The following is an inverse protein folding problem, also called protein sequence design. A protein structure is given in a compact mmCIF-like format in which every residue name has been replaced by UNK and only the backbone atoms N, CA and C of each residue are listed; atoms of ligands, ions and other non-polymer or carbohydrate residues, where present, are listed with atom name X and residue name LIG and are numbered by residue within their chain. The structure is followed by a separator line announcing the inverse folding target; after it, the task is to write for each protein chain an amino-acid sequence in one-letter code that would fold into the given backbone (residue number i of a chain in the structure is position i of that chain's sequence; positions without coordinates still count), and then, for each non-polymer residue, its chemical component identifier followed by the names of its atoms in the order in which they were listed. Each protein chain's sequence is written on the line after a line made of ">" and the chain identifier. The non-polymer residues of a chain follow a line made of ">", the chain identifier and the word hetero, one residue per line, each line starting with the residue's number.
data_IF_692008473184
#
_entry.id   IF_692008473184
#
_cell.length_a   1.000
_cell.length_b   1.000
_cell.length_c   1.000
_cell.angle_alpha   90.00
_cell.angle_beta   90.00
_cell.angle_gamma   90.00
#
_symmetry.space_group_name_H-M   'P 1'
#
loop_
_entity.id
_entity.type
_entity.pdbx_description
1 polymer ?
#
# COMPACT_ATOMS: atom_id res chain seq x y z
N UNK A 1 -47.49 48.68 -2.20
CA UNK A 1 -45.51 49.62 -2.09
C UNK A 1 -45.43 49.36 -1.43
N UNK A 2 -45.73 49.68 -0.05
CA UNK A 2 -44.15 49.56 1.07
C UNK A 2 -43.80 47.75 1.14
N UNK A 3 -44.81 47.10 1.07
CA UNK A 3 -44.14 45.36 1.37
C UNK A 3 -43.79 45.27 -0.28
N UNK A 4 -43.57 45.08 -0.92
CA UNK A 4 -43.35 44.88 -2.42
C UNK A 4 -41.93 45.61 -2.29
N UNK A 5 -41.74 47.23 -2.14
CA UNK A 5 -40.27 47.48 -1.87
C UNK A 5 -39.49 47.07 -0.99
N UNK A 6 -40.25 46.43 -0.06
CA UNK A 6 -39.72 45.52 1.14
C UNK A 6 -39.04 44.43 0.52
N UNK A 7 -39.60 43.39 -0.17
CA UNK A 7 -39.41 42.51 -0.71
C UNK A 7 -38.30 42.17 -1.81
N UNK A 8 -38.08 43.43 -2.42
CA UNK A 8 -37.07 43.68 -3.44
C UNK A 8 -35.37 43.42 -2.37
N UNK A 9 -35.61 44.76 -1.83
CA UNK A 9 -34.75 45.21 -0.64
C UNK A 9 -34.09 44.07 0.00
N UNK A 10 -34.89 43.13 0.51
CA UNK A 10 -34.94 41.86 1.57
C UNK A 10 -33.79 41.50 0.13
N UNK A 11 -34.21 41.05 -0.68
CA UNK A 11 -34.14 39.57 -1.78
C UNK A 11 -32.19 40.15 -2.79
N UNK A 12 -32.34 41.67 -2.63
CA UNK A 12 -30.71 42.56 -2.59
C UNK A 12 -29.59 41.90 -1.05
N UNK A 13 -30.63 42.01 -0.48
CA UNK A 13 -29.45 42.17 0.98
C UNK A 13 -28.82 40.64 0.94
N UNK A 14 -30.21 39.30 0.60
CA UNK A 14 -29.75 38.38 0.68
C UNK A 14 -28.47 37.46 -0.72
N UNK A 15 -28.82 38.54 -1.72
CA UNK A 15 -27.73 38.46 -2.87
C UNK A 15 -26.39 38.77 -2.24
N UNK A 16 -26.29 39.72 -1.67
CA UNK A 16 -25.01 40.03 -1.24
C UNK A 16 -24.11 39.17 -0.20
N UNK A 17 -25.04 38.84 0.51
CA UNK A 17 -24.17 37.92 1.73
C UNK A 17 -24.00 36.73 1.32
N UNK A 18 -25.31 36.07 0.26
CA UNK A 18 -24.84 34.77 -0.57
C UNK A 18 -23.64 34.77 -1.46
N UNK A 19 -23.07 35.82 -1.88
CA UNK A 19 -22.19 36.48 -2.73
C UNK A 19 -20.63 36.27 -1.34
N UNK A 20 -20.92 37.47 -0.24
CA UNK A 20 -20.37 37.37 0.59
C UNK A 20 -19.72 35.98 1.14
N UNK A 21 -20.66 35.05 1.16
CA UNK A 21 -20.63 33.78 1.46
C UNK A 21 -19.48 33.08 0.82
N UNK A 22 -19.78 32.82 -0.31
CA UNK A 22 -19.49 31.88 -1.53
C UNK A 22 -18.10 32.89 -1.46
N UNK A 23 -17.72 33.91 -1.37
CA UNK A 23 -16.14 34.67 -1.28
C UNK A 23 -15.20 33.74 -0.27
N UNK A 24 -16.17 34.01 0.82
CA UNK A 24 -15.21 33.52 2.06
C UNK A 24 -14.82 32.22 1.85
N UNK A 25 -15.85 30.92 1.64
CA UNK A 25 -15.30 29.81 0.98
C UNK A 25 -14.47 29.66 -0.21
N UNK A 26 -14.30 30.60 -0.76
CA UNK A 26 -13.36 30.35 -1.84
C UNK A 26 -12.00 30.74 -1.92
N UNK A 27 -12.23 32.26 -0.14
CA UNK A 27 -10.65 32.43 0.17
C UNK A 27 -10.00 31.17 1.04
N UNK A 28 -11.08 30.34 1.73
CA UNK A 28 -10.87 29.31 2.31
C UNK A 28 -10.00 27.90 1.69
N UNK A 29 -10.73 27.93 0.89
CA UNK A 29 -9.71 27.07 -0.14
C UNK A 29 -9.19 27.04 -1.02
N UNK A 30 -8.75 28.41 -1.51
CA UNK A 30 -7.18 29.01 -1.56
C UNK A 30 -6.48 29.11 -0.53
N UNK A 31 -6.09 29.29 0.59
CA UNK A 31 -5.39 29.09 1.53
C UNK A 31 -5.05 27.85 1.80
N UNK A 32 -5.94 26.82 1.46
CA UNK A 32 -5.25 24.90 1.32
C UNK A 32 -4.15 25.09 0.69
N UNK A 33 -3.66 25.69 -0.81
CA UNK A 33 -2.50 25.75 -1.89
C UNK A 33 -1.02 25.29 -1.02
N UNK A 34 -0.94 26.58 0.41
CA UNK A 34 0.49 26.77 0.57
C UNK A 34 0.68 25.55 1.89
N UNK A 35 -0.24 24.75 1.72
CA UNK A 35 0.31 23.63 3.08
C UNK A 35 1.40 22.67 2.48
N UNK A 36 2.50 22.11 3.15
CA UNK A 36 3.55 21.09 2.99
C UNK A 36 2.67 19.65 3.00
N UNK A 37 3.20 18.76 1.66
CA UNK A 37 1.96 17.71 1.35
C UNK A 37 2.60 17.13 1.86
N UNK A 38 2.53 16.79 3.33
CA UNK A 38 2.49 15.37 3.71
C UNK A 38 1.40 14.48 4.14
N UNK A 39 1.46 13.06 4.62
CA UNK A 39 0.01 12.34 4.50
C UNK A 39 -1.11 12.60 5.94
N UNK A 40 -0.18 13.95 6.93
CA UNK A 40 -0.96 14.01 8.00
C UNK A 40 -1.62 15.19 6.76
N UNK A 41 -0.77 16.32 7.03
CA UNK A 41 -1.62 17.44 6.21
C UNK A 41 -2.75 17.20 4.92
N UNK A 42 -2.31 16.54 4.30
CA UNK A 42 -3.28 16.03 3.47
C UNK A 42 -4.75 15.37 3.98
N UNK A 43 -4.01 14.66 4.82
CA UNK A 43 -5.69 14.18 5.85
C UNK A 43 -6.21 15.34 6.32
N UNK A 44 -5.86 15.90 6.93
CA UNK A 44 -5.97 17.10 7.51
C UNK A 44 -7.02 17.93 6.63
N UNK A 45 -6.77 18.11 4.86
CA UNK A 45 -7.07 19.13 4.15
C UNK A 45 -8.25 18.25 3.43
N UNK A 46 -8.62 17.02 3.62
CA UNK A 46 -9.66 16.19 2.76
C UNK A 46 -10.15 16.13 3.91
N UNK A 47 -10.28 16.37 5.55
CA UNK A 47 -11.15 16.36 6.80
C UNK A 47 -11.89 17.77 6.50
N UNK A 48 -10.95 19.11 6.44
CA UNK A 48 -11.71 20.42 5.86
C UNK A 48 -12.41 20.34 5.01
N UNK A 49 -12.18 19.71 3.51
CA UNK A 49 -13.37 19.67 2.40
C UNK A 49 -14.00 19.30 2.67
N UNK A 50 -14.42 17.86 3.53
CA UNK A 50 -15.26 17.45 3.36
C UNK A 50 -16.35 18.05 4.68
N UNK A 51 -15.85 19.11 5.60
CA UNK A 51 -16.17 19.82 6.40
C UNK A 51 -17.30 20.68 5.91
N UNK A 52 -16.51 21.26 4.11
CA UNK A 52 -17.15 22.18 3.45
C UNK A 52 -18.51 21.92 2.45
N UNK A 53 -18.57 20.77 2.18
CA UNK A 53 -19.48 19.83 2.02
C UNK A 53 -20.75 20.20 1.76
N UNK A 54 -21.22 20.46 3.45
CA UNK A 54 -22.10 21.14 4.44
C UNK A 54 -22.85 22.65 3.99
N UNK A 55 -21.25 23.31 3.76
CA UNK A 55 -21.63 24.81 4.11
C UNK A 55 -22.19 24.86 1.92
N UNK A 56 -21.47 23.93 1.49
CA UNK A 56 -22.06 24.28 -0.14
C UNK A 56 -23.53 23.69 -0.35
N UNK A 57 -23.92 22.46 0.16
CA UNK A 57 -24.88 22.16 0.25
C UNK A 57 -26.21 23.62 1.01
N UNK A 58 -25.71 23.63 1.81
CA UNK A 58 -26.59 25.22 2.18
C UNK A 58 -26.43 26.42 1.72
N UNK A 59 -25.52 26.73 0.79
CA UNK A 59 -25.01 27.57 -0.40
C UNK A 59 -26.34 27.42 -1.74
N UNK A 60 -25.97 26.27 -2.08
CA UNK A 60 -26.70 25.79 -2.95
C UNK A 60 -28.39 25.65 -2.53
N UNK A 61 -28.88 25.49 -1.81
CA UNK A 61 -30.36 25.32 -1.20
C UNK A 61 -30.64 26.64 -1.20
N UNK A 62 -29.69 27.75 -0.40
CA UNK A 62 -29.68 29.33 -0.56
C UNK A 62 -30.02 30.06 -2.29
N UNK A 63 -29.27 29.34 -2.97
CA UNK A 63 -29.17 30.04 -4.09
C UNK A 63 -30.60 29.05 -4.81
N UNK A 64 -31.44 28.67 -4.91
CA UNK A 64 -32.22 27.76 -5.58
C UNK A 64 -33.35 28.58 -5.10
N UNK A 65 -33.39 28.97 -3.80
CA UNK A 65 -34.10 29.95 -2.84
C UNK A 65 -34.29 31.37 -4.04
N UNK A 66 -33.09 31.86 -3.75
CA UNK A 66 -33.20 33.24 -4.52
C UNK A 66 -33.37 33.05 -6.06
N UNK A 67 -32.90 32.17 -7.03
CA UNK A 67 -33.50 31.88 -8.11
C UNK A 67 -34.93 32.15 -8.04
N UNK A 68 -35.47 31.07 -7.51
CA UNK A 68 -37.01 31.24 -7.18
C UNK A 68 -37.68 32.50 -6.68
N UNK A 69 -37.17 33.40 -6.14
CA UNK A 69 -37.65 34.48 -5.37
C UNK A 69 -37.48 35.42 -6.69
N UNK A 70 -36.42 35.40 -7.68
CA UNK A 70 -36.00 36.18 -8.50
C UNK A 70 -37.25 36.20 -9.88
N UNK A 71 -37.56 35.26 -9.49
CA UNK A 71 -38.64 35.12 -10.94
C UNK A 71 -40.24 35.78 -10.24
N UNK A 72 -40.21 34.90 -8.77
CA UNK A 72 -41.48 36.16 -8.41
C UNK A 72 -41.25 37.12 -8.65
N UNK A 73 -40.56 37.81 -8.09
CA UNK A 73 -40.12 39.53 -8.50
C UNK A 73 -40.18 39.69 -9.65
N UNK A 74 -39.91 39.39 -10.30
CA UNK A 74 -39.06 39.75 -12.02
C UNK A 74 -41.20 39.66 -12.82
N UNK A 75 -41.96 38.56 -12.36
CA UNK A 75 -43.21 38.70 -12.74
C UNK A 75 -43.88 39.81 -11.57
N UNK A 76 -43.60 40.68 -11.06
CA UNK A 76 -44.73 41.44 -10.54
C UNK A 76 -43.93 43.04 -10.52
N UNK A 77 -42.56 42.95 -10.86
CA UNK A 77 -41.15 44.38 -11.07
C UNK A 77 -40.90 44.17 -12.66
N UNK A 78 -41.51 43.99 -13.80
CA UNK A 78 -40.68 43.83 -14.79
C UNK A 78 -40.20 44.60 -15.49
N UNK A 79 -39.42 45.89 -15.06
CA UNK A 79 -38.51 46.75 -14.76
C UNK A 79 -37.49 46.54 -14.23
N UNK A 80 -37.55 46.16 -13.25
CA UNK A 80 -36.42 45.52 -12.56
C UNK A 80 -35.72 43.83 -12.85
N UNK A 81 -36.51 43.25 -13.52
CA UNK A 81 -36.19 42.07 -13.65
C UNK A 81 -34.99 41.77 -14.90
N UNK A 82 -34.99 42.47 -15.32
CA UNK A 82 -33.78 42.29 -15.77
C UNK A 82 -32.00 42.08 -15.37
N UNK A 83 -32.07 43.62 -14.32
CA UNK A 83 -31.02 43.20 -13.31
C UNK A 83 -31.24 41.81 -12.40
N UNK A 84 -32.21 41.67 -11.72
CA UNK A 84 -32.59 40.87 -11.16
C UNK A 84 -31.69 39.45 -11.42
N UNK A 85 -32.64 38.95 -12.75
CA UNK A 85 -31.80 38.05 -13.23
C UNK A 85 -30.38 38.11 -13.70
N UNK A 86 -29.97 39.72 -13.71
CA UNK A 86 -28.50 39.75 -14.19
C UNK A 86 -27.43 39.37 -12.76
N UNK A 87 -27.99 39.81 -11.82
CA UNK A 87 -27.64 39.07 -10.68
C UNK A 87 -27.63 37.97 -10.22
N UNK A 88 -28.42 37.10 -10.25
CA UNK A 88 -28.30 35.44 -9.85
C UNK A 88 -27.72 34.86 -10.97
N UNK A 89 -27.82 35.09 -12.14
CA UNK A 89 -26.60 34.64 -12.98
C UNK A 89 -25.19 34.90 -12.45
N UNK A 90 -24.91 36.23 -11.96
CA UNK A 90 -23.48 36.61 -11.80
C UNK A 90 -23.21 35.48 -10.07
N UNK A 91 -24.25 35.26 -9.26
CA UNK A 91 -23.88 34.29 -8.33
C UNK A 91 -23.76 33.10 -8.46
N UNK A 92 -24.59 32.38 -9.66
CA UNK A 92 -24.54 31.27 -10.69
C UNK A 92 -23.17 30.78 -10.84
N UNK A 93 -22.47 32.06 -11.45
CA UNK A 93 -21.36 31.60 -12.17
C UNK A 93 -20.12 31.55 -10.84
N UNK A 94 -20.23 32.61 -10.06
CA UNK A 94 -19.12 32.12 -9.21
C UNK A 94 -19.65 31.32 -7.66
N UNK A 95 -20.62 30.70 -7.94
CA UNK A 95 -20.94 29.52 -7.36
C UNK A 95 -20.33 28.37 -8.16
N UNK A 96 -20.47 28.51 -9.32
CA UNK A 96 -20.26 27.15 -10.37
C UNK A 96 -18.36 27.40 -10.12
N UNK A 97 -18.04 28.32 -10.21
CA UNK A 97 -16.13 28.35 -10.05
C UNK A 97 -15.73 27.87 -8.60
N UNK A 98 -16.65 28.15 -7.33
CA UNK A 98 -15.84 27.53 -6.19
C UNK A 98 -16.14 26.10 -6.16
N UNK A 99 -17.52 25.74 -6.58
CA UNK A 99 -17.32 23.97 -7.00
C UNK A 99 -16.62 23.27 -7.85
N UNK A 100 -16.41 23.99 -9.23
CA UNK A 100 -15.27 24.03 -9.56
C UNK A 100 -13.85 23.79 -8.98
N UNK A 101 -13.25 24.69 -8.10
CA UNK A 101 -12.30 24.53 -7.56
C UNK A 101 -12.05 23.64 -6.42
N UNK A 102 -13.46 23.57 -5.53
CA UNK A 102 -13.72 22.40 -4.78
C UNK A 102 -12.66 21.14 -5.00
N UNK A 103 -13.58 20.52 -6.67
CA UNK A 103 -13.53 19.62 -7.02
C UNK A 103 -12.31 19.23 -7.70
N UNK A 104 -11.47 20.49 -7.89
CA UNK A 104 -9.94 19.91 -8.60
C UNK A 104 -9.22 19.93 -7.51
N UNK A 105 -9.65 20.66 -6.35
CA UNK A 105 -8.67 20.53 -5.17
C UNK A 105 -8.32 19.46 -4.52
N UNK A 106 -10.36 18.49 -4.41
CA UNK A 106 -10.15 17.09 -3.94
C UNK A 106 -9.89 16.32 -4.66
N UNK A 107 -10.00 16.34 -5.89
CA UNK A 107 -8.88 15.38 -7.04
C UNK A 107 -7.49 15.01 -6.43
N UNK A 108 -6.76 16.27 -6.26
CA UNK A 108 -5.55 16.55 -6.24
C UNK A 108 -4.92 15.89 -5.22
N UNK A 109 -5.66 16.00 -4.24
CA UNK A 109 -5.94 15.92 -2.63
C UNK A 109 -5.55 14.48 -1.96
N UNK A 110 -6.67 13.86 -3.12
CA UNK A 110 -7.02 12.24 -3.24
C UNK A 110 -5.97 11.78 -4.22
N UNK A 111 -5.08 12.14 -5.34
CA UNK A 111 -3.80 11.64 -6.09
C UNK A 111 -2.43 11.35 -5.03
N UNK A 112 -2.44 13.03 -4.62
CA UNK A 112 -1.40 13.26 -3.72
C UNK A 112 -1.58 12.30 -2.42
N UNK A 113 -3.04 11.96 -1.87
CA UNK A 113 -2.88 10.91 -0.67
C UNK A 113 -2.59 9.48 -0.92
N UNK A 114 -3.30 9.03 -1.98
CA UNK A 114 -2.97 7.77 -2.73
C UNK A 114 -1.24 7.60 -3.15
N UNK A 115 -0.53 8.54 -3.57
CA UNK A 115 0.58 8.63 -3.83
C UNK A 115 1.45 8.49 -2.78
N UNK A 116 1.51 8.60 -1.35
CA UNK A 116 1.68 8.87 -0.54
C UNK A 116 1.75 7.90 0.55
N UNK A 117 0.63 7.46 0.91
CA UNK A 117 0.11 5.82 1.06
C UNK A 117 0.61 4.71 0.39
N UNK A 118 0.89 4.71 -1.10
CA UNK A 118 1.62 3.66 -1.90
C UNK A 118 3.16 4.28 -1.47
N UNK A 119 3.90 4.79 -1.26
CA UNK A 119 5.24 5.52 -1.08
C UNK A 119 5.64 5.02 0.24
N UNK A 120 4.55 4.78 1.07
CA UNK A 120 5.10 4.08 2.94
C UNK A 120 4.98 2.66 2.41
N UNK A 121 3.79 2.07 1.87
CA UNK A 121 3.68 0.86 1.52
C UNK A 121 5.10 -0.06 0.87
N UNK A 122 5.39 1.18 0.02
CA UNK A 122 6.02 0.63 -0.62
C UNK A 122 7.75 0.65 0.08
N UNK A 123 8.15 1.55 1.11
CA UNK A 123 9.26 1.61 1.97
C UNK A 123 8.87 0.49 2.75
N UNK A 124 7.67 0.11 3.33
CA UNK A 124 7.64 -1.17 4.39
C UNK A 124 7.86 -2.05 3.51
N UNK A 125 7.12 -2.37 2.39
CA UNK A 125 7.81 -3.73 1.81
C UNK A 125 9.24 -3.58 1.33
N UNK A 126 10.05 -2.50 0.90
CA UNK A 126 11.13 -2.38 0.82
C UNK A 126 12.32 -3.20 1.84
N UNK A 127 11.89 -2.75 2.98
CA UNK A 127 12.55 -2.85 4.36
C UNK A 127 12.08 -4.47 4.49
N UNK A 128 10.94 -4.57 4.31
CA UNK A 128 10.70 -6.29 4.59
C UNK A 128 11.95 -7.06 3.28
N UNK A 129 11.64 -6.94 2.76
CA UNK A 129 12.48 -7.21 1.17
C UNK A 129 14.34 -7.37 1.54
N UNK A 130 14.68 -6.69 1.78
CA UNK A 130 15.71 -6.51 2.27
C UNK A 130 15.98 -7.46 3.18
N UNK A 131 15.42 -7.20 4.39
CA UNK A 131 16.11 -8.43 5.85
C UNK A 131 15.55 -9.76 5.17
N UNK A 132 14.30 -10.23 4.91
CA UNK A 132 14.45 -11.47 3.90
C UNK A 132 15.61 -11.65 2.83
N UNK A 133 15.67 -11.06 2.41
CA UNK A 133 17.21 -11.15 1.44
C UNK A 133 18.39 -11.72 2.56
N UNK A 134 18.19 -10.93 3.43
CA UNK A 134 19.43 -11.01 4.40
C UNK A 134 19.41 -12.41 5.35
N UNK A 135 18.10 -12.71 5.50
CA UNK A 135 17.66 -14.01 6.37
C UNK A 135 18.08 -15.15 5.41
N UNK A 136 17.54 -15.10 4.04
CA UNK A 136 18.08 -16.08 2.83
C UNK A 136 19.35 -16.19 2.86
N UNK A 137 20.15 -15.60 2.90
CA UNK A 137 21.70 -15.14 2.33
C UNK A 137 22.67 -16.09 3.90
N UNK A 138 21.83 -16.37 4.88
CA UNK A 138 22.43 -17.02 6.01
C UNK A 138 23.45 -18.15 5.42
N UNK A 139 24.38 -18.40 5.94
CA UNK A 139 25.85 -19.44 5.29
C UNK A 139 25.84 -20.13 6.27
N UNK A 140 24.68 -20.13 7.25
CA UNK A 140 24.74 -21.78 8.63
C UNK A 140 25.08 -22.85 7.26
N UNK A 141 25.94 -23.78 8.23
CA UNK A 141 26.07 -25.82 7.97
C UNK A 141 25.89 -25.97 8.89
N UNK A 142 24.87 -27.44 8.65
CA UNK A 142 24.62 -28.06 9.83
C UNK A 142 25.42 -29.08 10.21
N UNK A 143 25.28 -29.16 11.59
CA UNK A 143 26.44 -29.83 11.88
C UNK A 143 25.74 -31.63 12.22
N UNK A 144 24.77 -31.61 12.04
CA UNK A 144 24.15 -32.94 12.06
C UNK A 144 22.72 -33.03 11.49
N UNK A 145 22.18 -34.43 11.39
CA UNK A 145 20.64 -34.41 10.65
C UNK A 145 20.08 -33.23 11.57
N UNK A 146 19.42 -33.59 12.50
CA UNK A 146 18.42 -32.44 13.32
C UNK A 146 18.89 -31.14 13.11
N UNK A 147 20.15 -30.78 13.37
CA UNK A 147 20.27 -29.20 12.48
C UNK A 147 19.73 -29.18 10.98
N UNK A 148 20.15 -29.76 10.48
CA UNK A 148 20.08 -30.27 8.73
C UNK A 148 18.06 -29.63 8.66
N UNK A 149 17.78 -30.87 9.23
CA UNK A 149 16.25 -30.52 9.18
C UNK A 149 15.78 -29.52 10.07
N UNK A 150 16.23 -28.60 10.85
CA UNK A 150 15.91 -27.58 11.54
C UNK A 150 15.65 -26.69 10.32
N UNK A 151 17.49 -26.35 9.98
CA UNK A 151 17.21 -25.00 9.32
C UNK A 151 16.35 -25.67 7.78
N UNK A 152 16.14 -26.39 7.27
CA UNK A 152 15.33 -27.01 5.90
C UNK A 152 13.58 -26.37 6.62
N UNK A 153 13.54 -26.08 7.56
CA UNK A 153 12.24 -25.69 8.59
C UNK A 153 11.92 -24.66 8.62
N UNK A 154 13.06 -23.83 9.10
CA UNK A 154 13.47 -22.30 9.09
C UNK A 154 13.25 -21.91 7.35
N UNK A 155 14.03 -22.37 6.38
CA UNK A 155 14.28 -21.38 5.01
C UNK A 155 12.62 -22.07 4.76
N UNK A 156 11.91 -23.27 4.94
CA UNK A 156 10.24 -22.64 4.40
C UNK A 156 9.21 -22.30 5.02
N UNK A 157 9.89 -21.77 6.38
CA UNK A 157 9.04 -20.57 6.96
C UNK A 157 8.93 -19.53 6.11
N UNK A 158 10.26 -18.90 5.59
CA UNK A 158 10.54 -18.08 4.68
C UNK A 158 9.72 -17.97 3.69
N UNK A 159 9.99 -19.59 2.92
CA UNK A 159 9.07 -19.41 1.25
C UNK A 159 7.42 -19.07 1.82
N UNK A 160 6.90 -19.46 2.64
CA UNK A 160 5.36 -19.17 2.93
C UNK A 160 5.79 -17.17 3.35
N UNK A 161 6.73 -16.90 4.02
CA UNK A 161 6.52 -15.41 3.97
C UNK A 161 6.40 -14.68 3.02
N UNK A 162 7.10 -15.48 1.46
CA UNK A 162 7.46 -14.72 0.86
C UNK A 162 5.81 -14.88 -0.22
N UNK A 163 5.52 -16.06 0.12
CA UNK A 163 4.47 -16.38 -0.54
C UNK A 163 3.43 -15.74 -0.15
N UNK A 164 3.11 -15.02 1.12
CA UNK A 164 1.96 -14.46 1.82
C UNK A 164 2.15 -12.65 0.96
N UNK A 165 3.93 -12.23 0.52
CA UNK A 165 3.88 -11.38 0.20
C UNK A 165 3.56 -10.81 -1.76
N UNK A 166 3.18 -12.18 -2.46
CA UNK A 166 3.87 -12.12 -3.64
C UNK A 166 2.30 -11.08 -3.91
N UNK A 167 0.88 -11.14 -3.53
CA UNK A 167 -0.14 -10.52 -3.94
C UNK A 167 0.24 -8.62 -3.39
N UNK A 168 0.75 -8.57 -2.63
CA UNK A 168 1.10 -7.33 -2.49
C UNK A 168 2.07 -6.82 -3.32
N UNK A 169 3.43 -7.38 -3.59
CA UNK A 169 4.13 -6.98 -4.78
C UNK A 169 3.54 -6.58 -6.10
N UNK A 170 2.53 -7.86 -6.44
CA UNK A 170 1.87 -7.54 -8.03
C UNK A 170 0.96 -6.56 -7.61
N UNK A 171 -0.03 -6.50 -6.58
CA UNK A 171 -0.33 -5.05 -6.42
C UNK A 171 0.61 -3.31 -6.61
N UNK A 172 1.37 -3.59 -5.79
CA UNK A 172 2.75 -2.19 -5.32
C UNK A 172 3.11 -2.16 -7.36
N UNK A 173 3.23 -3.54 -7.72
CA UNK A 173 4.13 -3.10 -9.26
C UNK A 173 3.07 -2.69 -10.01
N UNK A 174 1.64 -2.75 -9.94
CA UNK A 174 0.69 -2.67 -11.00
C UNK A 174 0.61 -1.26 -11.07
N UNK A 175 -0.04 -0.88 -9.50
CA UNK A 175 -0.03 0.35 -9.72
C UNK A 175 0.89 1.56 -10.10
N UNK A 176 2.51 1.10 -9.17
CA UNK A 176 3.81 2.16 -9.60
C UNK A 176 3.76 1.84 -11.18
N UNK A 177 3.58 0.83 -11.69
CA UNK A 177 4.07 1.38 -13.30
C UNK A 177 2.52 2.11 -13.71
N UNK A 178 1.46 1.49 -13.31
CA UNK A 178 0.48 2.92 -14.00
C UNK A 178 0.33 4.42 -13.33
N UNK A 179 0.63 4.79 -12.38
CA UNK A 179 1.27 6.30 -12.10
C UNK A 179 2.48 6.68 -12.92
N UNK A 180 3.50 5.88 -13.02
CA UNK A 180 4.86 6.39 -13.40
C UNK A 180 4.45 6.38 -15.40
N UNK A 181 3.39 5.36 -15.57
CA UNK A 181 3.40 6.08 -16.74
C UNK A 181 2.80 7.08 -17.92
N UNK A 182 2.18 8.07 -16.85
CA UNK A 182 0.85 8.79 -16.87
C UNK A 182 2.41 9.71 -18.19
N UNK A 183 1.87 10.55 -19.15
CA UNK A 183 2.30 11.72 -20.00
C UNK A 183 3.57 12.65 -18.85
N UNK A 184 2.01 12.98 -17.78
CA UNK A 184 2.39 14.13 -16.94
C UNK A 184 3.70 14.25 -15.82
N UNK A 185 3.60 12.36 -15.85
CA UNK A 185 4.82 12.24 -15.28
C UNK A 185 6.32 11.67 -15.34
N UNK A 186 6.29 11.74 -16.34
CA UNK A 186 7.55 11.68 -17.43
C UNK A 186 8.84 12.69 -17.02
N UNK A 187 8.43 13.99 -16.26
CA UNK A 187 9.42 15.15 -16.65
C UNK A 187 9.58 15.07 -14.86
N UNK A 188 8.92 14.48 -14.35
CA UNK A 188 8.77 14.96 -12.92
C UNK A 188 9.82 14.00 -12.22
N UNK A 189 10.59 14.75 -11.41
CA UNK A 189 11.94 14.19 -10.75
C UNK A 189 11.54 13.15 -9.52
N UNK A 190 10.17 13.48 -8.84
CA UNK A 190 9.67 12.61 -7.90
C UNK A 190 9.20 11.47 -8.71
N UNK A 191 8.80 11.05 -9.23
CA UNK A 191 8.69 10.01 -10.19
C UNK A 191 9.68 9.17 -11.46
N UNK A 192 10.55 9.74 -11.66
CA UNK A 192 12.04 9.51 -12.13
C UNK A 192 12.33 8.85 -11.45
N UNK A 193 12.73 9.12 -9.85
CA UNK A 193 12.96 8.31 -8.63
C UNK A 193 12.23 7.15 -8.15
N UNK A 194 11.02 7.59 -7.97
CA UNK A 194 10.23 6.25 -7.99
C UNK A 194 10.26 5.08 -9.03
N UNK A 195 10.50 5.39 -10.21
CA UNK A 195 10.90 4.28 -11.50
C UNK A 195 11.85 3.70 -10.96
N UNK A 196 12.72 4.57 -10.68
CA UNK A 196 14.39 3.75 -10.12
C UNK A 196 13.77 3.10 -8.82
N UNK A 197 13.35 3.14 -8.09
CA UNK A 197 12.68 2.54 -6.91
C UNK A 197 11.95 0.78 -7.38
N UNK A 198 11.28 1.31 -7.96
CA UNK A 198 10.29 0.60 -8.75
C UNK A 198 11.21 -0.86 -9.72
N UNK A 199 12.54 -0.30 -10.33
CA UNK A 199 13.24 -1.45 -10.84
C UNK A 199 13.99 -2.16 -9.82
N UNK A 200 14.46 -1.39 -9.04
CA UNK A 200 15.25 -1.87 -7.84
C UNK A 200 14.16 -2.79 -6.97
N UNK A 201 13.07 -2.86 -6.67
CA UNK A 201 12.34 -3.40 -6.11
C UNK A 201 12.04 -4.65 -7.03
N UNK A 202 12.26 -4.95 -7.92
CA UNK A 202 11.59 -5.67 -9.41
C UNK A 202 12.88 -6.86 -9.27
N UNK A 203 14.25 -5.84 -9.14
CA UNK A 203 15.12 -6.64 -9.68
C UNK A 203 15.76 -7.60 -8.25
N UNK A 204 15.52 -6.83 -6.82
CA UNK A 204 15.61 -7.50 -5.74
C UNK A 204 14.42 -8.66 -5.57
N UNK A 205 13.26 -8.46 -6.12
CA UNK A 205 12.24 -9.53 -5.73
C UNK A 205 12.26 -10.66 -6.35
N UNK A 206 13.24 -10.52 -7.83
CA UNK A 206 13.94 -12.09 -8.52
C UNK A 206 14.55 -12.36 -7.76
N UNK A 207 15.66 -11.39 -7.22
CA UNK A 207 17.18 -12.06 -6.92
C UNK A 207 16.49 -13.08 -5.59
N UNK A 208 15.83 -12.21 -4.54
CA UNK A 208 15.33 -13.41 -3.64
C UNK A 208 14.76 -14.27 -3.63
N UNK A 209 14.08 -14.58 -5.00
CA UNK A 209 13.57 -16.10 -5.29
C UNK A 209 14.52 -16.69 -5.52
N UNK A 210 15.81 -15.98 -6.73
CA UNK A 210 16.56 -17.20 -7.04
C UNK A 210 17.68 -17.23 -5.71
N UNK A 211 17.85 -16.39 -4.23
CA UNK A 211 18.62 -16.98 -3.46
C UNK A 211 17.77 -18.26 -2.50
N UNK A 212 16.48 -18.06 -2.38
CA UNK A 212 16.03 -18.70 -1.51
C UNK A 212 15.86 -20.33 -2.76
N UNK A 213 15.98 -20.73 -3.66
CA UNK A 213 15.77 -21.22 -4.44
C UNK A 213 17.05 -22.29 -4.36
N UNK A 214 18.46 -21.38 -4.43
CA UNK A 214 20.23 -21.98 -4.73
C UNK A 214 20.00 -22.34 -2.92
N UNK A 215 19.62 -21.40 -1.89
CA UNK A 215 19.59 -22.03 -0.12
C UNK A 215 18.96 -23.26 -0.28
N UNK A 216 18.08 -23.38 -1.19
CA UNK A 216 17.02 -24.81 -0.59
C UNK A 216 17.88 -26.06 -1.69
N UNK A 217 18.33 -25.93 -2.72
CA UNK A 217 19.48 -26.92 -2.93
C UNK A 217 20.53 -27.33 -1.87
N UNK A 218 21.30 -26.06 -1.93
CA UNK A 218 22.09 -25.98 -0.78
C UNK A 218 21.66 -27.11 0.57
N UNK A 219 21.07 -26.65 1.33
CA UNK A 219 20.33 -27.74 2.38
C UNK A 219 19.87 -29.16 2.18
N UNK A 220 19.65 -28.66 1.35
CA UNK A 220 19.09 -30.15 0.37
C UNK A 220 20.47 -30.91 0.73
N UNK A 221 21.45 -30.95 -0.09
CA UNK A 221 22.53 -31.30 -0.43
C UNK A 221 23.48 -32.13 1.05
N UNK A 222 23.11 -30.64 1.95
CA UNK A 222 23.86 -30.84 3.25
C UNK A 222 22.62 -31.85 4.08
N UNK A 223 21.56 -31.65 4.22
CA UNK A 223 20.80 -33.06 4.73
C UNK A 223 21.32 -34.47 4.17
N UNK A 224 20.98 -34.38 2.70
CA UNK A 224 21.83 -35.87 2.20
C UNK A 224 23.08 -36.07 2.65
N UNK A 225 23.75 -35.36 2.87
CA UNK A 225 25.31 -35.70 3.31
C UNK A 225 25.01 -36.37 4.93
N UNK A 226 24.17 -35.19 5.61
CA UNK A 226 24.12 -35.77 7.00
C UNK A 226 23.61 -37.25 7.29
N UNK A 227 22.67 -37.55 6.60
CA UNK A 227 21.82 -39.09 6.39
C UNK A 227 23.06 -39.55 6.05
N UNK A 228 23.49 -39.87 5.31
CA UNK A 228 24.66 -40.74 5.12
C UNK A 228 25.73 -40.73 6.02
N UNK A 229 26.15 -39.88 6.79
CA UNK A 229 26.96 -39.79 7.85
C UNK A 229 26.81 -40.68 8.55
N UNK A 230 25.17 -40.23 9.24
CA UNK A 230 24.31 -40.89 10.34
C UNK A 230 24.44 -42.44 9.83
N UNK A 231 24.13 -43.02 8.76
CA UNK A 231 23.78 -44.50 8.35
C UNK A 231 25.99 -44.67 7.94
N UNK A 232 26.26 -44.83 7.71
CA UNK A 232 28.00 -44.54 7.77
C UNK A 232 28.10 -44.89 9.08
N UNK A 233 28.14 -44.25 9.98
CA UNK A 233 28.18 -44.62 11.46
C UNK A 233 27.67 -45.80 12.36
N UNK A 234 26.58 -45.90 11.68
CA UNK A 234 25.39 -47.07 11.92
C UNK A 234 26.50 -48.58 11.43
N UNK A 235 26.96 -48.38 10.72
CA UNK A 235 27.61 -49.59 9.69
C UNK A 235 28.52 -49.68 10.41
N UNK A 236 29.40 -48.80 10.35
CA UNK A 236 30.96 -48.75 11.29
C UNK A 236 30.57 -49.42 12.82
N UNK A 237 29.40 -49.22 13.75
CA UNK A 237 29.29 -50.24 14.78
C UNK A 237 28.72 -51.15 14.62
N UNK A 238 27.98 -51.25 13.19
CA UNK A 238 27.97 -52.72 13.48
C UNK A 238 28.63 -54.06 13.37
N UNK A 239 29.48 -53.13 12.36
CA UNK A 239 30.71 -54.55 11.34
C UNK A 239 32.18 -54.11 12.72
N UNK A 240 32.08 -53.18 13.72
CA UNK A 240 32.87 -53.25 14.77
C UNK A 240 32.07 -54.46 15.76
N UNK A 241 31.25 -54.10 16.10
CA UNK A 241 30.24 -55.42 16.62
C UNK A 241 30.67 -57.01 15.91
N UNK A 242 30.43 -57.08 15.12
CA UNK A 242 30.67 -58.55 14.09
C UNK A 242 32.22 -58.67 14.10
N UNK A 243 33.27 -57.67 14.08
CA UNK A 243 34.34 -58.09 14.06
C UNK A 243 35.08 -58.61 15.39
N UNK A 244 34.37 -57.81 16.54
CA UNK A 244 34.58 -57.77 17.69
C UNK A 244 33.96 -59.11 18.63
N UNK A 245 32.99 -59.84 17.80
CA UNK A 245 32.25 -61.33 18.00
C UNK A 245 33.34 -62.39 17.06
N UNK A 246 33.93 -62.64 15.94
CA UNK A 246 34.24 -62.71 15.36
C UNK A 246 35.93 -63.00 15.56
N UNK A 247 36.27 -62.34 16.28
CA UNK A 247 37.97 -62.08 17.25
C UNK A 247 37.81 -63.14 18.30
N UNK A 248 36.79 -63.58 18.65
CA UNK A 248 37.26 -64.52 19.84
C UNK A 248 37.17 -66.00 19.35
N UNK A 249 37.96 -66.49 19.54
CA UNK A 249 38.74 -67.92 19.32
C UNK A 249 38.67 -68.92 20.46
N UNK A 250 36.53 -69.21 20.60
CA UNK A 250 36.20 -70.14 21.21
C UNK A 250 36.74 -71.27 20.48
N UNK A 251 37.59 -72.19 21.33
CA UNK A 251 37.74 -73.83 20.88
C UNK A 251 35.88 -74.50 21.84
N UNK A 252 35.33 -75.04 20.47
CA UNK A 252 34.41 -75.71 21.45
C UNK A 252 35.20 -77.37 22.23
N UNK A 253 34.42 -77.11 23.33
CA UNK A 253 34.69 -78.45 24.27
C UNK A 253 34.04 -79.47 23.86
N UNK A 254 32.31 -79.71 23.06
CA UNK A 254 31.58 -80.58 22.67
C UNK A 254 31.00 -80.17 21.76
N UNK A 255 30.20 -81.23 21.40
CA UNK A 255 29.85 -81.31 20.03
C UNK A 255 28.68 -79.94 19.70
N UNK A 256 27.59 -79.80 20.95
CA UNK A 256 26.48 -78.92 21.02
C UNK A 256 26.95 -77.40 21.41
N UNK A 257 28.15 -77.35 21.75
CA UNK A 257 29.31 -75.64 21.92
C UNK A 257 29.69 -76.00 20.13
N UNK A 258 29.42 -76.19 19.74
CA UNK A 258 30.55 -76.82 18.17
C UNK A 258 29.26 -76.08 17.34
N UNK A 259 28.38 -76.75 17.68
CA UNK A 259 26.91 -76.57 16.77
C UNK A 259 25.99 -75.58 17.10
N UNK A 260 26.45 -74.88 18.60
CA UNK A 260 26.11 -73.27 18.98
C UNK A 260 26.71 -72.14 18.11
N UNK A 261 28.29 -72.47 18.01
CA UNK A 261 29.44 -71.30 17.51
C UNK A 261 28.73 -71.39 15.78
N UNK A 262 28.43 -72.41 15.49
CA UNK A 262 28.00 -72.34 13.86
C UNK A 262 26.82 -71.42 13.80
N UNK A 263 25.91 -71.61 14.30
CA UNK A 263 24.82 -70.35 13.99
C UNK A 263 24.92 -69.13 14.49
#
# INVERSE_FOLDING_TARGET
>A
ELNSAHGVQTFHIECRETVSWIEDKKRILQSTDSLEMDLTGIMTLQRRLSGMERDLAAIQAKLDSLQAESEAIGATHPEEAELIRQRISQITIIWQELTMMLKERDAKLEEAGDLHRFLRDLDHFQSWLQKTQTDVASEDIPGSLADAEKLLSQHQAIKEEIDNYTQDYAKMMEYGEKITAEPSTQSDPQYMFLRERLKALRDGWTELHQMWENRQQLLSHWLNLQMFHRDARQAEVLLSHQEHVLAKDDTPINLEQAENLIK
#
